data_IF_203059800021
#
_entry.id   IF_203059800021
#
_cell.length_a   1.000
_cell.length_b   1.000
_cell.length_c   1.000
_cell.angle_alpha   90.00
_cell.angle_beta   90.00
_cell.angle_gamma   90.00
#
_symmetry.space_group_name_H-M   'P 1'
#
loop_
_entity.id
_entity.type
_entity.pdbx_description
1 polymer ?
#
# COMPACT_ATOMS: atom_id res chain seq x y z
N UNK A 1 -22.93 4.02 -4.20
CA UNK A 1 -21.81 3.79 -2.90
C UNK A 1 -22.25 4.43 -2.27
N UNK A 2 -22.71 4.12 -0.95
CA UNK A 2 -22.36 5.39 0.02
C UNK A 2 -21.43 5.58 1.42
N UNK A 3 -20.67 6.40 1.53
CA UNK A 3 -19.93 6.24 2.52
C UNK A 3 -20.77 6.94 3.86
N UNK A 4 -21.05 6.39 4.92
CA UNK A 4 -21.21 6.97 6.21
C UNK A 4 -19.83 6.63 7.38
N UNK A 5 -19.68 8.17 7.54
CA UNK A 5 -18.94 8.28 8.33
C UNK A 5 -19.59 7.78 10.13
N UNK A 6 -19.11 7.14 11.04
CA UNK A 6 -19.22 6.64 12.53
C UNK A 6 -18.36 6.58 13.14
N UNK A 7 -18.52 7.14 14.29
CA UNK A 7 -17.25 7.48 15.33
C UNK A 7 -16.50 6.09 15.61
N UNK A 8 -17.27 4.45 15.21
CA UNK A 8 -16.25 3.37 14.96
C UNK A 8 -15.61 2.97 13.62
N UNK A 9 -15.65 3.93 12.80
CA UNK A 9 -14.67 4.11 11.21
C UNK A 9 -15.89 4.48 10.33
N UNK A 10 -15.40 4.52 9.22
CA UNK A 10 -16.03 4.87 8.08
C UNK A 10 -16.74 3.66 7.28
N UNK A 11 -18.04 3.22 7.25
CA UNK A 11 -18.79 2.45 6.50
C UNK A 11 -19.17 2.61 5.31
N UNK A 12 -18.81 1.39 4.45
CA UNK A 12 -19.45 1.59 2.66
C UNK A 12 -20.89 0.19 3.09
N UNK A 13 -22.03 1.16 2.83
CA UNK A 13 -22.96 1.05 1.71
C UNK A 13 -23.30 0.63 0.19
N UNK A 14 -23.98 -0.35 0.08
CA UNK A 14 -23.69 -0.76 -1.14
C UNK A 14 -25.84 -0.60 -0.95
N UNK A 15 -26.22 0.10 -2.60
CA UNK A 15 -27.73 -0.39 -2.31
C UNK A 15 -27.79 -1.99 -3.07
N UNK A 16 -28.64 -2.39 -2.89
CA UNK A 16 -29.38 -4.02 -2.98
C UNK A 16 -29.40 -3.83 -4.34
N UNK A 17 -30.08 -2.85 -5.46
CA UNK A 17 -30.05 -2.85 -6.95
C UNK A 17 -28.66 -2.62 -7.57
N UNK A 18 -27.48 -2.62 -6.89
CA UNK A 18 -26.13 -2.85 -7.24
C UNK A 18 -25.88 -4.16 -7.27
N UNK A 19 -26.77 -4.99 -6.75
CA UNK A 19 -26.59 -6.50 -7.37
C UNK A 19 -27.02 -7.16 -8.26
N UNK A 20 -26.66 -7.33 -9.14
CA UNK A 20 -27.05 -7.83 -10.68
C UNK A 20 -27.43 -9.33 -10.30
N UNK A 21 -28.23 -10.28 -9.91
CA UNK A 21 -28.44 -11.10 -10.33
C UNK A 21 -27.96 -11.44 -12.14
N UNK A 22 -26.93 -12.39 -12.47
CA UNK A 22 -27.29 -12.91 -13.55
C UNK A 22 -27.28 -14.65 -13.62
N UNK A 23 -28.59 -14.82 -14.25
CA UNK A 23 -28.74 -16.48 -14.50
C UNK A 23 -27.50 -16.67 -15.49
N UNK A 24 -26.94 -17.61 -15.89
CA UNK A 24 -26.41 -18.49 -16.69
C UNK A 24 -27.39 -18.97 -17.40
N UNK A 25 -27.73 -18.69 -18.02
CA UNK A 25 -28.79 -19.34 -19.51
C UNK A 25 -28.31 -20.20 -20.14
N UNK A 26 -27.54 -20.71 -19.33
CA UNK A 26 -26.91 -21.87 -20.73
C UNK A 26 -27.58 -23.11 -20.88
N UNK A 27 -28.12 -23.96 -21.63
CA UNK A 27 -28.49 -24.94 -22.13
C UNK A 27 -30.36 -25.73 -22.13
N UNK A 28 -30.99 -25.83 -23.47
CA UNK A 28 -31.83 -26.37 -23.24
C UNK A 28 -31.71 -27.68 -23.03
N UNK A 29 -31.50 -28.16 -22.59
CA UNK A 29 -31.94 -30.16 -22.33
C UNK A 29 -31.65 -30.37 -20.19
N UNK A 30 -33.01 -30.55 -19.76
CA UNK A 30 -33.18 -31.21 -18.62
C UNK A 30 -33.91 -30.56 -17.99
N UNK A 31 -35.80 -30.14 -18.74
CA UNK A 31 -36.58 -30.35 -17.45
C UNK A 31 -36.44 -31.41 -16.54
N UNK A 32 -37.32 -30.99 -15.37
CA UNK A 32 -37.55 -31.90 -14.20
C UNK A 32 -36.72 -32.56 -13.47
N UNK A 33 -36.55 -31.33 -12.43
CA UNK A 33 -36.57 -32.41 -10.83
C UNK A 33 -37.11 -30.66 -9.97
N UNK A 34 -38.10 -31.08 -9.56
CA UNK A 34 -38.30 -29.68 -8.29
C UNK A 34 -38.12 -30.12 -7.22
N UNK A 35 -36.70 -30.18 -6.72
CA UNK A 35 -36.02 -29.92 -5.65
C UNK A 35 -35.43 -28.74 -5.50
N UNK A 36 -35.27 -28.11 -4.03
CA UNK A 36 -35.00 -26.57 -4.21
C UNK A 36 -33.37 -26.59 -3.88
N UNK A 37 -32.52 -26.73 -5.19
CA UNK A 37 -31.67 -26.70 -5.83
C UNK A 37 -31.35 -24.91 -5.36
N UNK A 38 -30.49 -24.81 -4.19
CA UNK A 38 -30.23 -23.42 -3.93
C UNK A 38 -29.07 -23.33 -4.72
N UNK A 39 -29.38 -22.66 -5.85
CA UNK A 39 -27.88 -22.90 -7.13
C UNK A 39 -26.49 -22.24 -6.07
N UNK A 40 -25.40 -22.58 -6.20
CA UNK A 40 -24.33 -21.59 -5.72
C UNK A 40 -24.23 -20.65 -6.28
N UNK A 41 -24.35 -19.36 -5.78
CA UNK A 41 -24.60 -18.38 -6.16
C UNK A 41 -22.98 -17.52 -5.89
N UNK A 42 -22.80 -17.30 -7.33
CA UNK A 42 -20.98 -16.23 -7.17
C UNK A 42 -21.52 -15.11 -6.73
N UNK A 43 -21.32 -14.39 -5.91
CA UNK A 43 -21.04 -13.52 -5.67
C UNK A 43 -19.90 -12.62 -5.79
N UNK A 44 -19.83 -11.36 -6.26
CA UNK A 44 -18.50 -10.82 -6.90
C UNK A 44 -18.81 -9.57 -6.85
N UNK A 45 -17.99 -8.61 -5.73
CA UNK A 45 -17.84 -7.11 -5.21
C UNK A 45 -16.74 -6.66 -6.21
N UNK A 46 -16.68 -5.73 -7.29
CA UNK A 46 -16.22 -4.75 -7.69
C UNK A 46 -15.95 -3.39 -7.27
N UNK A 47 -15.06 -2.31 -6.23
CA UNK A 47 -15.12 -1.75 -5.92
C UNK A 47 -14.27 -0.90 -6.19
N UNK A 48 -14.84 0.22 -6.86
CA UNK A 48 -13.25 1.64 -7.91
C UNK A 48 -13.19 2.34 -6.23
N UNK A 49 -11.78 2.38 -5.84
CA UNK A 49 -11.78 3.66 -4.72
C UNK A 49 -11.41 4.74 -5.56
N UNK A 50 -11.97 5.89 -5.41
CA UNK A 50 -11.85 7.21 -5.25
C UNK A 50 -10.71 7.30 -4.08
N UNK A 51 -10.77 8.96 -3.92
CA UNK A 51 -9.42 9.37 -3.51
C UNK A 51 -9.87 9.11 -1.88
N UNK A 52 -11.06 9.49 -1.60
CA UNK A 52 -10.96 9.51 -0.22
C UNK A 52 -12.34 7.98 0.22
N UNK A 53 -12.07 6.99 -0.62
CA UNK A 53 -12.69 5.86 -0.09
C UNK A 53 -10.85 5.45 -0.12
N UNK A 54 -9.89 5.65 -0.94
CA UNK A 54 -8.92 4.74 -0.20
C UNK A 54 -8.11 5.37 1.18
N UNK A 55 -8.46 6.52 1.36
CA UNK A 55 -7.89 6.47 2.94
C UNK A 55 -8.39 6.06 3.76
N UNK A 56 -9.56 6.00 3.59
CA UNK A 56 -10.31 4.71 4.34
C UNK A 56 -9.74 3.42 4.52
N UNK A 57 -9.70 2.99 3.56
CA UNK A 57 -9.39 1.65 3.16
C UNK A 57 -7.87 1.39 3.39
N UNK A 58 -7.13 2.26 3.34
CA UNK A 58 -5.78 1.93 3.20
C UNK A 58 -4.95 3.32 4.31
N UNK A 59 -4.58 3.07 5.35
CA UNK A 59 -3.73 3.45 6.28
C UNK A 59 -1.96 3.69 5.39
N UNK A 60 -1.68 4.97 5.03
CA UNK A 60 -0.80 4.97 4.89
C UNK A 60 0.09 6.13 6.02
N UNK A 61 1.11 5.68 6.26
CA UNK A 61 2.19 6.08 7.54
C UNK A 61 3.07 6.29 6.81
N UNK A 62 3.98 7.70 7.04
CA UNK A 62 4.64 8.25 6.35
C UNK A 62 5.93 8.81 7.93
N UNK A 63 7.11 8.47 7.90
CA UNK A 63 7.66 8.34 8.94
C UNK A 63 7.96 9.85 9.25
N UNK A 64 7.86 10.12 10.82
CA UNK A 64 8.02 12.06 10.90
C UNK A 64 9.77 12.58 10.38
N UNK A 65 10.58 11.63 10.55
CA UNK A 65 11.86 11.99 10.53
C UNK A 65 12.72 12.12 8.55
N UNK A 66 11.58 11.90 8.12
CA UNK A 66 11.80 11.74 6.46
C UNK A 66 12.27 12.54 5.61
N UNK A 67 11.97 14.37 6.41
CA UNK A 67 12.88 14.96 6.13
C UNK A 67 14.22 15.48 6.47
N UNK A 68 14.41 14.59 7.42
CA UNK A 68 16.53 14.82 7.96
C UNK A 68 17.31 13.22 7.07
N UNK A 69 16.38 12.33 7.12
CA UNK A 69 16.67 10.61 7.26
C UNK A 69 16.91 10.19 5.12
N UNK A 70 16.48 11.30 4.58
CA UNK A 70 16.05 10.69 3.00
C UNK A 70 14.97 9.49 3.18
N UNK A 71 14.56 9.10 4.11
CA UNK A 71 13.48 7.76 4.20
C UNK A 71 12.23 8.65 3.25
N UNK A 72 12.60 8.78 2.42
CA UNK A 72 11.89 9.03 0.67
C UNK A 72 10.96 7.69 0.82
N UNK A 73 10.13 6.77 1.97
CA UNK A 73 9.54 5.76 2.09
C UNK A 73 8.22 5.93 2.91
N UNK A 74 7.24 6.00 2.31
CA UNK A 74 5.44 5.24 2.87
C UNK A 74 5.11 4.09 2.75
N UNK A 75 5.04 4.02 3.90
CA UNK A 75 4.33 2.49 4.15
C UNK A 75 2.72 2.28 3.98
N UNK A 76 2.28 1.03 4.01
CA UNK A 76 0.95 1.19 3.26
C UNK A 76 0.35 -0.14 4.04
N UNK A 77 -0.74 0.16 4.96
CA UNK A 77 -0.87 -1.44 5.81
C UNK A 77 -2.77 -1.96 5.04
N UNK A 78 -2.71 -2.93 4.24
CA UNK A 78 -3.92 -3.35 4.27
C UNK A 78 -4.14 -4.36 5.11
N UNK A 79 -5.54 -4.26 5.73
CA UNK A 79 -5.86 -5.21 6.52
C UNK A 79 -7.02 -5.79 6.01
N UNK A 80 -7.96 -6.51 5.19
CA UNK A 80 -8.73 -6.78 4.62
C UNK A 80 -9.57 -8.48 5.82
N UNK A 81 -10.79 -8.27 6.05
CA UNK A 81 -11.21 -8.99 7.08
C UNK A 81 -12.80 -9.48 6.48
N UNK A 82 -13.09 -10.73 6.59
CA UNK A 82 -14.39 -11.35 6.40
C UNK A 82 -15.11 -12.56 7.48
N UNK A 83 -15.93 -11.56 7.82
CA UNK A 83 -16.59 -12.54 8.89
C UNK A 83 -15.71 -12.52 10.57
N UNK A 84 -15.12 -11.28 10.81
CA UNK A 84 -14.81 -11.42 12.18
C UNK A 84 -15.99 -11.27 13.23
N UNK A 85 -15.88 -11.88 14.10
CA UNK A 85 -16.93 -12.38 14.96
C UNK A 85 -16.79 -10.89 15.87
N UNK A 86 -15.80 -10.23 16.46
CA UNK A 86 -15.88 -8.88 17.18
C UNK A 86 -16.82 -7.34 16.21
N UNK A 87 -16.89 -7.68 15.22
CA UNK A 87 -16.94 -6.54 14.52
C UNK A 87 -18.43 -7.17 13.91
N UNK A 88 -19.25 -8.38 14.03
CA UNK A 88 -20.23 -8.39 13.59
C UNK A 88 -21.74 -7.85 14.60
N UNK A 89 -22.62 -7.40 14.15
CA UNK A 89 -23.91 -7.02 15.00
C UNK A 89 -24.41 -8.27 15.95
N UNK A 90 -24.61 -8.11 17.16
CA UNK A 90 -25.29 -9.03 17.96
C UNK A 90 -26.09 -10.27 17.69
N UNK A 91 -27.10 -9.55 16.57
CA UNK A 91 -28.08 -10.35 15.60
C UNK A 91 -27.57 -11.58 14.31
N UNK A 92 -26.32 -10.95 14.01
CA UNK A 92 -25.78 -11.76 13.33
C UNK A 92 -24.81 -12.71 14.03
N UNK A 93 -24.39 -12.29 14.94
CA UNK A 93 -23.55 -13.64 16.12
C UNK A 93 -24.86 -14.22 16.23
N UNK A 94 -25.79 -13.68 17.30
CA UNK A 94 -27.02 -14.89 17.72
C UNK A 94 -27.56 -15.65 16.93
N UNK A 95 -27.33 -15.93 15.44
CA UNK A 95 -27.64 -16.55 14.53
C UNK A 95 -27.07 -17.69 14.20
N UNK A 96 -25.86 -17.87 14.49
CA UNK A 96 -24.72 -18.97 14.14
C UNK A 96 -24.90 -19.02 12.55
N UNK A 97 -24.90 -17.47 11.59
CA UNK A 97 -25.24 -17.76 10.29
C UNK A 97 -23.48 -17.60 9.72
N UNK A 98 -22.26 -17.04 10.62
CA UNK A 98 -21.04 -16.97 10.54
C UNK A 98 -20.39 -17.79 9.47
N UNK A 99 -20.03 -17.22 8.28
CA UNK A 99 -19.62 -18.12 6.73
C UNK A 99 -20.22 -19.28 6.52
N UNK A 100 -21.71 -19.44 7.11
CA UNK A 100 -22.56 -20.96 6.31
C UNK A 100 -22.36 -20.80 4.98
N UNK A 101 -21.77 -21.53 3.97
CA UNK A 101 -22.39 -21.72 3.05
C UNK A 101 -20.92 -21.37 1.95
N UNK A 102 -19.65 -20.61 2.28
CA UNK A 102 -18.98 -20.11 1.60
C UNK A 102 -17.99 -21.10 1.71
N UNK A 103 -17.64 -21.72 0.41
CA UNK A 103 -17.23 -22.88 -0.22
C UNK A 103 -15.73 -22.25 -0.78
N UNK A 104 -15.33 -21.10 -1.05
CA UNK A 104 -13.97 -20.42 -1.54
C UNK A 104 -14.31 -18.94 -1.44
N UNK A 105 -13.44 -18.64 -1.13
CA UNK A 105 -12.58 -17.02 -1.02
C UNK A 105 -11.41 -16.64 -2.16
N UNK A 106 -11.82 -15.87 -2.78
CA UNK A 106 -10.76 -14.80 -3.78
C UNK A 106 -11.10 -13.54 -3.74
N UNK A 107 -9.62 -13.12 -2.84
CA UNK A 107 -9.49 -11.64 -2.48
C UNK A 107 -8.26 -11.42 -3.85
N UNK A 108 -8.22 -10.12 -4.32
CA UNK A 108 -7.80 -9.63 -5.05
C UNK A 108 -7.15 -8.14 -4.88
N UNK A 109 -5.69 -7.50 -4.72
CA UNK A 109 -5.46 -6.49 -3.91
C UNK A 109 -4.69 -6.22 -5.74
N UNK A 110 -4.65 -5.42 -5.95
CA UNK A 110 -4.38 -4.42 -7.30
C UNK A 110 -3.16 -3.06 -6.99
N UNK A 111 -2.15 -3.50 -7.28
CA UNK A 111 -1.12 -2.26 -6.50
C UNK A 111 -0.13 -2.15 -7.69
N UNK A 112 0.51 -0.68 -7.61
CA UNK A 112 1.72 -0.55 -8.48
C UNK A 112 2.61 -1.16 -8.33
N UNK A 113 3.45 -1.59 -9.21
CA UNK A 113 5.30 -2.56 -9.44
C UNK A 113 5.91 -1.56 -8.35
N UNK A 114 6.43 0.11 -8.03
CA UNK A 114 6.84 0.30 -7.12
C UNK A 114 6.29 0.44 -6.20
N UNK A 115 5.44 -0.54 -5.58
CA UNK A 115 5.17 -1.11 -4.09
C UNK A 115 5.64 -2.33 -3.85
N UNK A 116 6.70 -2.19 -3.28
CA UNK A 116 7.33 -3.70 -2.72
C UNK A 116 6.68 -4.16 -1.34
N UNK A 117 6.00 -5.71 -1.46
CA UNK A 117 5.83 -6.09 -0.90
C UNK A 117 7.06 -6.62 0.45
N UNK A 118 6.08 -6.10 1.68
CA UNK A 118 7.81 -6.22 3.23
C UNK A 118 6.62 -7.87 3.51
N UNK A 119 5.66 -7.34 3.89
CA UNK A 119 5.40 -8.77 4.97
C UNK A 119 3.70 -8.63 4.58
N UNK A 120 3.45 -10.21 5.06
CA UNK A 120 1.97 -10.77 5.43
C UNK A 120 1.72 -11.42 6.56
N UNK A 121 0.86 -11.18 7.31
CA UNK A 121 0.53 -12.47 8.43
C UNK A 121 -0.12 -13.97 7.01
N UNK A 122 -0.74 -13.14 6.41
CA UNK A 122 -1.16 -14.76 5.39
C UNK A 122 -0.24 -14.84 4.21
N UNK A 123 0.28 -15.65 3.73
CA UNK A 123 1.30 -15.70 2.68
C UNK A 123 -0.29 -15.57 0.65
N UNK A 124 0.27 -14.69 0.33
CA UNK A 124 -0.66 -14.70 -0.92
C UNK A 124 -0.51 -15.86 -1.69
N UNK A 125 -1.36 -16.40 -2.24
CA UNK A 125 -1.30 -17.59 -3.09
C UNK A 125 -0.57 -17.52 -4.71
N UNK A 126 -0.68 -16.63 -5.23
CA UNK A 126 -0.03 -15.93 -6.56
C UNK A 126 -0.20 -14.34 -6.19
N UNK A 127 1.17 -14.40 -7.36
CA UNK A 127 0.92 -12.32 -7.51
C UNK A 127 1.53 -12.61 -9.20
N UNK A 128 1.09 -11.78 -10.36
CA UNK A 128 0.87 -11.68 -11.53
C UNK A 128 1.11 -9.93 -11.60
N UNK A 129 2.11 -9.78 -12.88
CA UNK A 129 1.82 -8.48 -13.97
C UNK A 129 0.12 -8.43 -14.72
N UNK A 130 -0.43 -7.31 -14.13
CA UNK A 130 -1.51 -6.96 -14.98
C UNK A 130 -1.37 -6.80 -16.13
N UNK A 131 -2.13 -7.39 -17.39
CA UNK A 131 -1.81 -7.47 -18.77
C UNK A 131 -2.85 -6.43 -18.85
N UNK A 132 -2.20 -5.39 -19.04
CA UNK A 132 -3.16 -3.95 -19.39
C UNK A 132 -3.74 -4.13 -20.50
N UNK A 133 -3.61 -4.42 -21.28
CA UNK A 133 -4.95 -5.00 -22.57
C UNK A 133 -6.36 -5.64 -22.17
N UNK A 134 -5.82 -6.58 -21.64
CA UNK A 134 -7.15 -8.06 -21.01
C UNK A 134 -7.80 -7.12 -19.78
N UNK A 135 -6.96 -6.41 -18.92
CA UNK A 135 -7.46 -5.66 -17.88
C UNK A 135 -8.19 -4.43 -18.09
N UNK A 136 -7.63 -3.82 -18.58
CA UNK A 136 -8.66 -2.32 -19.36
C UNK A 136 -9.73 -2.62 -19.72
N UNK A 137 -9.97 -3.60 -20.02
CA UNK A 137 -11.69 -3.90 -20.93
C UNK A 137 -12.05 -4.56 -19.57
N UNK A 138 -11.48 -5.49 -18.72
CA UNK A 138 -12.21 -6.01 -17.52
C UNK A 138 -12.94 -4.74 -16.55
N UNK A 139 -11.18 -4.16 -16.45
CA UNK A 139 -11.97 -3.07 -14.92
C UNK A 139 -12.92 -1.93 -15.74
N UNK A 140 -13.21 -1.38 -17.39
CA UNK A 140 -13.73 -0.78 -17.73
C UNK A 140 -13.30 0.81 -17.28
N UNK A 141 -12.37 0.93 -17.51
CA UNK A 141 -11.23 1.91 -16.89
C UNK A 141 -11.38 3.35 -17.68
N UNK A 142 -12.04 4.55 -17.46
CA UNK A 142 -12.39 5.54 -18.34
C UNK A 142 -11.07 5.97 -19.00
N UNK A 143 -11.00 6.37 -20.55
CA UNK A 143 -10.25 6.96 -21.31
C UNK A 143 -9.43 8.68 -20.51
N UNK A 144 -10.38 8.92 -19.19
CA UNK A 144 -9.51 9.96 -18.81
C UNK A 144 -8.63 9.40 -17.22
N UNK A 145 -8.50 8.58 -17.28
CA UNK A 145 -7.95 7.30 -16.00
C UNK A 145 -6.94 6.79 -16.63
N UNK A 146 -6.84 6.98 -18.05
CA UNK A 146 -4.92 6.53 -19.23
C UNK A 146 -3.89 6.96 -18.09
N UNK A 147 -3.93 7.37 -16.99
CA UNK A 147 -2.54 7.40 -16.03
C UNK A 147 -3.05 6.20 -15.30
N UNK A 148 -3.67 5.29 -15.73
CA UNK A 148 -3.16 3.86 -14.84
C UNK A 148 -1.86 3.52 -14.89
N UNK A 149 -0.85 3.50 -13.82
CA UNK A 149 0.55 3.43 -13.27
C UNK A 149 0.94 2.48 -14.47
N UNK A 150 2.35 2.79 -15.10
CA UNK A 150 2.72 2.17 -16.01
C UNK A 150 2.95 0.26 -16.51
N UNK A 151 3.08 -0.36 -15.08
CA UNK A 151 2.78 -1.59 -14.86
C UNK A 151 1.92 -1.60 -13.04
N UNK A 152 1.22 -2.77 -13.27
CA UNK A 152 0.27 -2.82 -11.87
C UNK A 152 0.59 -4.36 -11.47
N UNK A 153 0.61 -4.65 -10.47
CA UNK A 153 0.72 -6.63 -9.98
C UNK A 153 -0.61 -6.37 -9.25
N UNK A 154 -0.71 -7.87 -9.61
CA UNK A 154 -1.81 -8.38 -8.83
C UNK A 154 -1.78 -9.55 -7.68
N UNK A 155 -1.94 -8.93 -6.45
CA UNK A 155 -1.79 -10.20 -5.09
C UNK A 155 -3.67 -11.08 -5.45
N UNK A 156 -2.99 -12.13 -4.96
CA UNK A 156 -4.41 -12.89 -5.02
C UNK A 156 -3.91 -13.69 -3.28
N UNK A 157 -4.90 -13.79 -2.87
CA UNK A 157 -5.07 -14.86 -1.67
C UNK A 157 -6.65 -15.40 -1.96
N UNK A 158 -5.90 -17.01 -1.41
CA UNK A 158 -7.03 -18.18 -1.90
C UNK A 158 -7.19 -18.45 -0.78
N UNK A 159 -8.16 -18.68 -0.37
CA UNK A 159 -8.84 -19.82 0.76
C UNK A 159 -10.16 -20.66 0.46
N UNK A 160 -9.58 -21.94 0.28
CA UNK A 160 -10.81 -22.75 0.03
C UNK A 160 -11.62 -23.79 1.23
N UNK A 161 -12.92 -23.65 1.15
CA UNK A 161 -13.33 -24.59 2.39
C UNK A 161 -12.01 -26.11 2.62
N UNK A 162 -12.04 -26.45 3.60
CA UNK A 162 -11.48 -27.43 4.54
C UNK A 162 -12.61 -28.87 4.08
N UNK A 163 -11.91 -29.89 3.67
CA UNK A 163 -12.65 -30.92 3.62
C UNK A 163 -12.82 -31.61 4.69
N UNK A 164 -13.66 -32.01 5.89
CA UNK A 164 -13.23 -32.66 6.99
C UNK A 164 -12.67 -34.20 6.19
N UNK A 165 -11.37 -34.41 6.99
CA UNK A 165 -10.59 -35.66 6.75
C UNK A 165 -11.04 -37.07 7.47
N UNK A 166 -12.21 -36.57 8.74
CA UNK A 166 -12.92 -37.70 9.13
C UNK A 166 -14.03 -38.44 9.00
N UNK A 167 -14.59 -38.05 7.75
CA UNK A 167 -15.54 -38.51 7.36
C UNK A 167 -15.68 -38.38 5.91
N UNK A 168 -15.51 -39.15 4.97
CA UNK A 168 -15.02 -39.02 3.76
C UNK A 168 -16.32 -39.60 2.78
N UNK A 169 -16.98 -38.22 2.92
CA UNK A 169 -18.46 -38.44 2.34
C UNK A 169 -19.37 -36.92 2.89
N UNK A 170 -18.52 -36.34 3.50
CA UNK A 170 -19.02 -35.06 4.01
C UNK A 170 -18.73 -33.49 2.96
N UNK A 171 -20.15 -32.95 2.38
CA UNK A 171 -20.10 -31.15 1.74
C UNK A 171 -18.77 -30.85 2.96
N UNK A 172 -17.86 -30.32 1.40
CA UNK A 172 -17.00 -29.21 2.04
C UNK A 172 -17.31 -27.96 3.04
N UNK A 173 -16.28 -28.19 4.38
CA UNK A 173 -16.70 -27.29 5.33
C UNK A 173 -16.28 -25.66 4.76
N UNK A 174 -17.36 -25.10 5.66
CA UNK A 174 -17.90 -23.32 5.18
C UNK A 174 -16.19 -22.77 5.64
N UNK A 175 -16.16 -22.15 4.89
CA UNK A 175 -14.90 -20.48 5.31
C UNK A 175 -15.96 -20.24 6.35
N UNK A 176 -15.60 -20.33 7.65
CA UNK A 176 -16.46 -19.32 8.60
C UNK A 176 -15.99 -17.79 8.92
N UNK A 177 -14.40 -17.67 8.54
CA UNK A 177 -13.35 -16.32 8.43
C UNK A 177 -12.49 -16.17 7.53
N UNK A 178 -11.86 -15.41 7.29
CA UNK A 178 -10.90 -15.06 6.44
C UNK A 178 -10.24 -13.72 6.65
N UNK A 179 -9.13 -13.75 6.55
CA UNK A 179 -8.16 -12.36 6.52
C UNK A 179 -6.79 -12.22 5.70
N UNK A 180 -6.65 -10.80 5.09
CA UNK A 180 -5.36 -11.15 4.49
C UNK A 180 -5.43 -9.79 4.71
N UNK A 181 -3.89 -9.56 5.27
CA UNK A 181 -3.16 -8.81 5.80
C UNK A 181 -1.55 -8.66 5.05
N UNK A 182 -1.29 -7.66 4.60
CA UNK A 182 -0.31 -7.02 3.83
C UNK A 182 0.07 -5.93 4.17
N UNK A 183 1.17 -6.04 4.32
CA UNK A 183 2.18 -4.74 4.33
C UNK A 183 3.33 -4.56 2.97
N UNK A 184 3.03 -2.92 2.72
CA UNK A 184 3.40 -2.22 1.36
C UNK A 184 4.74 -1.08 2.11
N UNK A 185 5.29 -0.82 1.01
CA UNK A 185 6.31 0.45 1.05
C UNK A 185 6.64 0.80 -0.62
N UNK A 186 6.37 2.28 -0.67
CA UNK A 186 6.57 2.72 -1.54
C UNK A 186 7.80 3.99 -1.21
N UNK A 187 8.30 3.78 -2.53
CA UNK A 187 9.40 4.91 -2.30
C UNK A 187 8.87 6.38 -2.72
N UNK A 188 8.44 7.43 -2.14
CA UNK A 188 7.97 8.77 -2.57
C UNK A 188 8.94 9.52 -3.00
N UNK A 189 9.62 10.23 -3.86
CA UNK A 189 10.24 11.25 -4.19
C UNK A 189 9.32 12.15 -4.98
N UNK A 190 9.67 13.24 -4.02
CA UNK A 190 8.30 14.24 -4.40
C UNK A 190 9.42 15.86 -4.94
N UNK A 191 8.66 16.37 -5.93
CA UNK A 191 9.98 17.56 -6.18
C UNK A 191 10.62 18.47 -5.60
N UNK A 192 9.54 18.82 -4.36
CA UNK A 192 9.56 19.61 -3.16
C UNK A 192 10.85 19.06 -2.43
N UNK A 193 10.66 17.86 -2.05
CA UNK A 193 12.19 16.83 -1.63
C UNK A 193 13.91 17.20 -1.83
N UNK A 194 13.43 16.80 -3.30
CA UNK A 194 14.70 17.14 -4.32
C UNK A 194 14.95 18.87 -3.78
N UNK A 195 14.04 19.99 -4.55
CA UNK A 195 14.47 21.24 -4.15
C UNK A 195 14.85 21.27 -2.92
N UNK A 196 14.36 20.66 -2.06
CA UNK A 196 15.27 21.14 -0.26
C UNK A 196 16.55 20.37 -0.35
N UNK A 197 16.41 19.06 -0.94
CA UNK A 197 18.19 18.85 -0.80
C UNK A 197 18.84 19.41 -1.40
N UNK A 198 18.59 19.87 -2.48
CA UNK A 198 19.49 21.18 -3.68
C UNK A 198 20.17 22.09 -2.82
N UNK A 199 18.61 23.21 -2.20
CA UNK A 199 19.28 23.80 -1.06
C UNK A 199 19.85 23.83 0.21
N UNK A 200 19.88 22.72 0.83
CA UNK A 200 20.67 21.80 1.55
C UNK A 200 22.04 21.73 1.44
N UNK A 201 22.78 21.20 -0.19
CA UNK A 201 23.50 21.34 -0.69
C UNK A 201 24.04 22.15 -0.65
N UNK A 202 23.33 23.37 -1.50
CA UNK A 202 24.02 24.80 -1.68
C UNK A 202 24.54 25.57 -0.59
N UNK A 203 23.82 25.08 0.80
CA UNK A 203 23.80 25.58 1.96
C UNK A 203 24.93 25.27 2.90
N UNK A 204 25.31 23.69 2.59
CA UNK A 204 26.26 23.46 3.06
C UNK A 204 27.83 23.82 2.32
N UNK A 205 27.56 24.16 1.52
CA UNK A 205 28.69 24.78 0.23
C UNK A 205 29.11 25.93 0.68
N UNK A 206 28.27 26.99 0.77
CA UNK A 206 28.20 27.94 1.18
C UNK A 206 29.03 28.16 2.46
N UNK A 207 28.57 27.45 3.49
CA UNK A 207 29.58 27.53 5.26
C UNK A 207 30.42 26.94 4.61
N UNK A 208 31.02 25.78 3.52
CA UNK A 208 32.55 25.12 3.84
C UNK A 208 32.97 26.20 3.06
N UNK A 209 32.82 27.36 1.86
CA UNK A 209 33.62 28.10 1.32
C UNK A 209 33.70 29.52 2.46
N UNK A 210 32.52 29.58 3.05
CA UNK A 210 33.10 30.30 4.51
C UNK A 210 33.88 30.27 5.30
N UNK A 211 34.50 29.28 5.81
CA UNK A 211 34.80 28.27 6.74
C UNK A 211 36.15 28.23 5.72
N UNK A 212 36.37 27.23 4.62
CA UNK A 212 37.49 27.62 4.00
C UNK A 212 38.46 28.97 3.76
N UNK A 213 37.76 29.54 3.39
CA UNK A 213 38.15 31.41 3.55
C UNK A 213 38.59 31.98 5.02
N UNK A 214 37.89 31.54 5.60
CA UNK A 214 38.28 31.96 7.63
C UNK A 214 40.14 31.51 7.38
N UNK A 215 39.63 30.00 7.49
CA UNK A 215 40.89 29.27 7.86
C UNK A 215 42.07 29.95 6.88
N UNK A 216 41.94 29.97 5.51
CA UNK A 216 43.02 30.49 4.98
C UNK A 216 43.70 31.64 5.26
N UNK A 217 42.79 32.98 5.95
CA UNK A 217 43.17 33.86 6.05
C UNK A 217 44.02 33.98 7.40
N UNK A 218 43.32 33.02 8.13
CA UNK A 218 44.09 32.65 9.64
C UNK A 218 45.02 32.33 9.59
N UNK A 219 45.71 30.99 8.39
CA UNK A 219 46.82 30.81 8.37
C UNK A 219 47.72 31.29 7.42
N UNK A 220 47.30 32.30 6.96
CA UNK A 220 47.92 33.35 5.63
C UNK A 220 48.86 34.40 6.78
N UNK A 221 47.94 34.94 7.88
CA UNK A 221 48.17 36.16 9.27
C UNK A 221 48.85 35.38 9.67
N UNK A 222 48.91 33.92 9.61
CA UNK A 222 49.82 33.44 10.78
C UNK A 222 51.06 33.36 10.73
N UNK A 223 51.38 33.10 9.30
CA UNK A 223 52.70 32.91 8.35
C UNK A 223 53.48 34.08 8.26
N UNK A 224 52.53 35.01 7.58
CA UNK A 224 52.96 36.11 7.75
C UNK A 224 53.38 37.04 9.44
N UNK A 225 53.11 36.85 9.97
CA UNK A 225 53.69 37.27 11.30
C UNK A 225 54.91 36.65 11.66
N UNK A 226 54.76 35.12 11.79
CA UNK A 226 56.17 34.35 11.60
C UNK A 226 57.15 35.00 10.79
N UNK A 227 57.04 35.24 9.70
CA UNK A 227 58.22 35.92 8.56
C UNK A 227 58.51 37.33 9.09
N UNK A 228 57.70 38.19 9.31
CA UNK A 228 58.25 39.54 10.36
C UNK A 228 58.89 39.39 11.86
N UNK A 229 58.25 38.62 12.22
CA UNK A 229 59.13 38.01 13.19
C UNK A 229 60.99 36.94 13.17
N UNK A 230 60.95 36.62 12.34
CA UNK A 230 62.10 36.16 11.68
C UNK A 230 63.28 37.29 11.00
N UNK A 231 62.21 38.27 10.38
CA UNK A 231 63.28 39.42 10.13
C UNK A 231 63.55 40.21 10.97
N UNK A 232 62.76 40.75 11.81
CA UNK A 232 63.06 41.21 13.26
C UNK A 232 64.31 40.92 13.43
N UNK A 233 64.53 39.34 13.87
CA UNK A 233 65.56 39.02 14.58
C UNK A 233 66.44 38.69 14.16
N UNK A 234 66.63 38.56 12.48
CA UNK A 234 67.36 39.11 11.89
C UNK A 234 68.14 40.55 11.91
N UNK A 235 67.38 41.35 11.70
CA UNK A 235 68.03 42.99 11.20
C UNK A 235 68.74 42.94 12.44
N UNK A 236 68.29 42.61 13.92
CA UNK A 236 68.39 43.21 15.24
C UNK A 236 69.73 42.10 15.21
N UNK A 237 69.75 41.22 14.81
CA UNK A 237 71.95 40.58 14.73
C UNK A 237 72.51 41.31 13.75
N UNK A 238 72.16 41.86 12.58
CA UNK A 238 73.10 42.53 12.02
C UNK A 238 73.59 43.83 12.16
N UNK A 239 72.81 44.12 13.10
CA UNK A 239 73.20 45.49 13.29
C UNK A 239 74.20 45.67 14.90
N UNK A 240 74.38 44.64 15.05
CA UNK A 240 75.60 44.42 16.61
C UNK A 240 76.93 44.42 15.71
#
# INVERSE_FOLDING_TARGET
>A
MRIVDTDEGSTLLFPLALFRVTKKTDSPALEQTSHDQALPGYIRFRIKLGAQETKVLSQSYKHSDSFILSRLESTEIVDFRLNEVRDLPGIVQSKNLIGAGIKNIHFFLIREVDSEYKQAHANFHRCRLLEKELWNEYLSLEPKDKMAPKQMLIYHWKEPGKVDKESPGKTQASIEKFTAFAKFSKITVTYKNLCLFLLFALAIGAVSGAIGNALFNFVKNAGAAAVDQVIYLHDVHSQR
#
